data_IF_936276796423
#
_entry.id   IF_936276796423
#
_cell.length_a   1.000
_cell.length_b   1.000
_cell.length_c   1.000
_cell.angle_alpha   90.00
_cell.angle_beta   90.00
_cell.angle_gamma   90.00
#
_symmetry.space_group_name_H-M   'P 1'
#
loop_
_entity.id
_entity.type
_entity.pdbx_description
1 polymer ?
#
# COMPACT_ATOMS: atom_id res chain seq x y z
N UNK A 1 5.41 -13.31 -29.91
CA UNK A 1 4.98 -14.19 -29.18
C UNK A 1 4.69 -14.46 -27.72
N UNK A 2 6.15 -15.16 -27.92
CA UNK A 2 6.16 -15.75 -26.67
C UNK A 2 7.11 -14.81 -25.61
N UNK A 3 7.66 -13.93 -25.72
CA UNK A 3 7.92 -12.90 -25.09
C UNK A 3 6.53 -11.84 -24.36
N UNK A 4 5.66 -11.61 -25.54
CA UNK A 4 4.86 -10.92 -24.54
C UNK A 4 3.97 -11.94 -23.67
N UNK A 5 3.62 -13.04 -23.78
CA UNK A 5 3.25 -13.68 -22.90
C UNK A 5 4.33 -14.10 -21.87
N UNK A 6 5.43 -14.19 -21.53
CA UNK A 6 6.08 -14.17 -20.91
C UNK A 6 6.65 -12.60 -19.65
N UNK A 7 6.21 -11.69 -20.55
CA UNK A 7 5.92 -10.19 -19.76
C UNK A 7 4.49 -10.39 -18.94
N UNK A 8 3.51 -10.25 -19.98
CA UNK A 8 2.18 -10.75 -18.91
C UNK A 8 2.04 -11.53 -17.60
N UNK A 9 3.02 -13.05 -17.73
CA UNK A 9 3.11 -13.88 -16.63
C UNK A 9 3.44 -12.98 -15.73
N UNK A 10 4.67 -12.24 -16.10
CA UNK A 10 5.59 -11.66 -14.58
C UNK A 10 4.80 -10.72 -14.07
N UNK A 11 3.70 -9.81 -15.05
CA UNK A 11 3.07 -8.63 -14.69
C UNK A 11 1.81 -9.32 -13.31
N UNK A 12 1.37 -10.49 -14.24
CA UNK A 12 0.53 -11.13 -13.18
C UNK A 12 0.71 -11.84 -11.67
N UNK A 13 1.68 -12.14 -11.44
CA UNK A 13 2.93 -12.57 -10.85
C UNK A 13 3.03 -11.45 -9.79
N UNK A 14 3.25 -10.61 -10.08
CA UNK A 14 4.01 -9.20 -9.54
C UNK A 14 2.67 -8.57 -8.93
N UNK A 15 1.11 -8.75 -9.73
CA UNK A 15 0.02 -8.23 -9.00
C UNK A 15 -0.01 -9.35 -7.90
N UNK A 16 -0.14 -10.78 -7.77
CA UNK A 16 -0.14 -11.69 -6.82
C UNK A 16 0.72 -11.41 -5.87
N UNK A 17 2.09 -11.19 -6.05
CA UNK A 17 2.62 -11.10 -5.12
C UNK A 17 2.55 -9.71 -4.15
N UNK A 18 2.07 -8.59 -4.89
CA UNK A 18 1.60 -7.33 -4.15
C UNK A 18 0.63 -7.38 -3.44
N UNK A 19 -0.32 -8.58 -3.64
CA UNK A 19 -1.26 -8.62 -2.60
C UNK A 19 -0.80 -9.15 -1.37
N UNK A 20 0.22 -9.54 -1.28
CA UNK A 20 0.65 -10.59 -0.35
C UNK A 20 1.43 -9.80 0.70
N UNK A 21 2.50 -8.45 -0.29
CA UNK A 21 3.13 -7.45 0.94
C UNK A 21 2.07 -6.35 1.60
N UNK A 22 2.75 -6.35 2.79
CA UNK A 22 1.93 -5.05 3.67
C UNK A 22 2.56 -3.85 3.90
N UNK A 23 1.71 -3.21 4.44
CA UNK A 23 2.55 -1.72 4.42
C UNK A 23 1.56 -1.06 5.86
N UNK A 24 1.92 -0.47 6.64
CA UNK A 24 1.53 0.45 7.19
C UNK A 24 1.16 1.84 7.43
N UNK A 25 0.06 2.10 7.44
CA UNK A 25 -0.08 3.55 7.86
C UNK A 25 -0.38 3.79 9.68
N UNK A 26 -0.27 5.72 10.03
CA UNK A 26 -0.86 5.58 11.37
C UNK A 26 -1.01 6.89 11.12
N UNK A 27 -1.50 7.40 12.14
CA UNK A 27 -2.18 8.55 12.29
C UNK A 27 -2.10 8.87 13.99
N UNK A 28 -1.91 9.88 14.77
CA UNK A 28 -2.23 10.23 16.07
C UNK A 28 -1.39 9.84 17.11
N UNK A 29 0.40 9.49 16.20
CA UNK A 29 1.00 8.73 17.19
C UNK A 29 1.03 7.52 17.02
N UNK A 30 0.08 6.65 16.27
CA UNK A 30 -0.45 5.08 16.33
C UNK A 30 -1.63 4.97 16.90
N UNK A 31 -1.92 6.03 17.27
CA UNK A 31 -3.75 5.71 18.04
C UNK A 31 -4.36 5.01 16.71
N UNK A 32 -4.39 5.35 15.45
CA UNK A 32 -4.98 4.43 14.79
C UNK A 32 -3.50 3.70 13.94
N UNK A 33 -3.88 2.69 13.33
CA UNK A 33 -3.24 1.97 12.74
C UNK A 33 -3.76 1.35 11.32
N UNK A 34 -3.46 1.47 10.64
CA UNK A 34 -4.02 0.68 8.94
C UNK A 34 -2.79 -0.34 8.11
N UNK A 35 -3.61 -1.11 8.02
CA UNK A 35 -2.42 -2.13 7.13
C UNK A 35 -2.89 -2.17 5.85
N UNK A 36 -2.33 -2.10 4.81
CA UNK A 36 -2.91 -2.02 3.44
C UNK A 36 -1.60 -3.36 2.87
N UNK A 37 -2.57 -3.73 1.79
CA UNK A 37 -0.93 -4.61 0.68
C UNK A 37 -0.86 -3.29 -0.28
N UNK A 38 0.07 -4.29 -1.24
CA UNK A 38 0.47 -3.55 -2.48
C UNK A 38 -0.12 -3.22 -3.16
N UNK A 39 -1.84 -3.87 -3.43
CA UNK A 39 -2.90 -3.68 -4.42
C UNK A 39 -3.38 -2.29 -3.57
N UNK A 40 -3.09 -1.48 -2.90
CA UNK A 40 -4.02 -1.07 -2.34
C UNK A 40 -5.36 -1.08 -1.58
N UNK A 41 -5.35 -2.24 -1.37
CA UNK A 41 -6.24 -2.86 -0.50
C UNK A 41 -6.12 -3.01 1.24
N UNK A 42 -7.30 -1.99 1.72
CA UNK A 42 -7.30 -2.40 3.59
C UNK A 42 -7.32 -3.65 3.56
N UNK A 43 -6.44 -4.17 4.66
CA UNK A 43 -6.24 -5.51 5.42
C UNK A 43 -6.63 -5.30 6.60
N UNK A 44 -6.47 -4.61 7.41
CA UNK A 44 -7.04 -4.60 8.93
C UNK A 44 -6.90 -2.75 8.99
N UNK A 45 -7.69 -3.03 10.20
CA UNK A 45 -7.47 -1.17 10.77
C UNK A 45 -7.93 -1.40 12.59
N UNK A 46 -6.89 -0.72 13.11
CA UNK A 46 -6.72 -1.02 14.23
C UNK A 46 -6.52 0.60 15.36
N UNK A 47 -7.88 0.52 15.90
CA UNK A 47 -8.02 1.90 17.18
C UNK A 47 -8.11 1.45 18.07
N UNK A 48 -7.22 2.40 18.73
CA UNK A 48 -6.74 2.39 20.34
C UNK A 48 -8.35 2.61 21.15
N UNK A 49 -8.98 2.00 22.03
CA UNK A 49 -10.06 2.55 22.74
C UNK A 49 -10.33 3.97 23.35
N UNK A 50 -8.82 4.51 23.76
CA UNK A 50 -8.83 5.99 24.24
C UNK A 50 -9.35 6.74 23.56
N UNK A 51 -9.38 6.48 21.78
CA UNK A 51 -10.11 7.34 20.96
C UNK A 51 -11.49 7.50 20.50
N UNK A 52 -11.83 6.81 20.92
CA UNK A 52 -13.28 5.80 20.82
C UNK A 52 -14.68 6.64 21.92
N UNK A 53 -14.79 8.06 21.40
CA UNK A 53 -15.64 9.01 22.44
C UNK A 53 -16.61 9.10 21.72
N UNK A 54 -18.13 9.17 22.31
CA UNK A 54 -19.39 9.88 21.39
C UNK A 54 -19.05 11.05 21.50
N UNK A 55 -18.36 11.38 21.98
CA UNK A 55 -18.24 13.15 22.57
C UNK A 55 -17.28 14.07 21.16
N UNK A 56 -16.65 13.33 20.69
CA UNK A 56 -15.53 13.85 19.56
C UNK A 56 -15.44 12.47 18.49
N UNK A 57 -16.61 12.56 18.04
CA UNK A 57 -16.30 11.68 16.79
C UNK A 57 -15.66 12.14 15.55
N UNK A 58 -15.61 13.35 15.58
CA UNK A 58 -14.88 14.18 14.55
C UNK A 58 -13.53 13.75 14.55
N UNK A 59 -12.77 13.60 15.77
CA UNK A 59 -11.32 13.47 16.06
C UNK A 59 -11.21 11.89 15.07
N UNK A 60 -12.20 11.36 15.88
CA UNK A 60 -11.76 9.83 15.27
C UNK A 60 -11.85 9.35 13.32
N UNK A 61 -12.88 9.97 13.01
CA UNK A 61 -12.70 10.28 11.66
C UNK A 61 -11.83 10.75 10.94
N UNK A 62 -11.36 12.31 11.50
CA UNK A 62 -10.24 12.54 11.18
C UNK A 62 -8.68 12.02 10.90
N UNK A 63 -8.49 11.43 12.20
CA UNK A 63 -7.75 9.47 12.44
C UNK A 63 -7.32 8.87 11.49
N UNK A 64 -8.84 8.52 11.24
CA UNK A 64 -9.12 7.24 10.39
C UNK A 64 -8.57 7.46 9.04
N UNK A 65 -8.91 8.72 8.32
CA UNK A 65 -8.70 9.40 7.23
C UNK A 65 -7.36 9.35 7.34
N UNK A 66 -6.68 10.17 8.35
CA UNK A 66 -5.62 10.04 8.03
C UNK A 66 -3.97 8.80 8.00
N UNK A 67 -4.77 8.18 8.91
CA UNK A 67 -4.27 6.65 8.80
C UNK A 67 -4.80 5.94 7.51
N UNK A 68 -5.52 5.94 6.84
CA UNK A 68 -6.23 5.52 5.63
C UNK A 68 -5.08 5.93 4.63
N UNK A 69 -5.15 7.01 4.03
CA UNK A 69 -4.12 8.07 3.70
C UNK A 69 -2.74 7.66 3.49
N UNK A 70 -2.20 7.74 4.37
CA UNK A 70 -0.69 6.96 4.68
C UNK A 70 -0.35 5.79 4.59
N UNK A 71 -1.77 4.84 4.53
CA UNK A 71 -1.13 3.66 4.54
C UNK A 71 -1.72 3.13 2.72
N UNK A 72 -2.43 4.02 2.27
CA UNK A 72 -2.38 3.93 0.46
C UNK A 72 -1.35 4.85 0.09
N UNK A 73 -0.63 6.10 0.64
CA UNK A 73 0.45 6.29 -0.37
C UNK A 73 1.67 5.15 0.46
N UNK A 74 1.80 4.84 1.34
CA UNK A 74 3.40 3.99 1.50
C UNK A 74 2.45 2.26 0.10
N UNK A 75 1.42 2.29 0.48
CA UNK A 75 1.31 1.30 -0.99
C UNK A 75 1.43 1.68 -2.47
N UNK A 76 1.17 2.63 -2.60
CA UNK A 76 0.96 3.09 -4.04
C UNK A 76 3.03 3.13 -4.13
N UNK A 77 3.65 3.61 -3.16
CA UNK A 77 4.91 3.65 -3.19
C UNK A 77 5.73 2.46 -3.36
N UNK A 78 5.28 1.62 -2.33
CA UNK A 78 5.84 0.20 -2.93
C UNK A 78 5.36 -0.56 -3.86
N UNK A 79 4.10 -0.17 -4.62
CA UNK A 79 4.16 -1.10 -5.69
C UNK A 79 4.95 -0.34 -6.76
N UNK A 80 5.10 0.54 -6.88
CA UNK A 80 5.82 1.87 -7.91
C UNK A 80 7.26 1.11 -7.58
N UNK A 81 8.04 1.10 -7.04
CA UNK A 81 8.97 0.42 -6.35
C UNK A 81 9.11 -1.07 -6.78
N UNK A 82 8.41 -1.93 -6.70
CA UNK A 82 8.04 -3.27 -6.78
C UNK A 82 8.49 -3.15 -8.83
N UNK A 83 7.24 -2.20 -9.58
CA UNK A 83 7.44 -2.36 -10.87
C UNK A 83 8.55 -1.45 -11.43
N UNK A 84 9.28 -0.32 -10.81
CA UNK A 84 10.82 -0.26 -11.07
C UNK A 84 11.77 -1.01 -11.26
N UNK A 85 11.57 -2.09 -10.17
CA UNK A 85 12.66 -3.06 -10.37
C UNK A 85 12.31 -3.61 -11.64
N UNK A 86 10.61 -4.18 -12.40
CA UNK A 86 11.10 -5.07 -13.49
C UNK A 86 11.16 -4.16 -14.41
N UNK A 87 10.96 -3.17 -14.67
CA UNK A 87 11.20 -2.04 -15.70
C UNK A 87 12.64 -2.04 -16.09
N UNK A 88 13.26 -2.02 -14.67
CA UNK A 88 14.96 -1.53 -14.55
C UNK A 88 15.65 -3.21 -14.93
N UNK A 89 15.10 -3.92 -15.34
CA UNK A 89 15.77 -5.41 -15.43
C UNK A 89 15.09 -5.80 -17.35
N UNK A 90 14.38 -4.85 -17.49
CA UNK A 90 13.64 -4.63 -18.85
C UNK A 90 14.32 -3.51 -19.93
N UNK A 91 15.05 -2.42 -19.16
CA UNK A 91 15.57 -1.34 -20.03
C UNK A 91 16.73 -1.51 -19.72
N UNK A 92 17.74 -0.93 -21.18
CA UNK A 92 19.29 -1.18 -21.49
C UNK A 92 19.77 -0.33 -20.25
N UNK A 93 21.07 -0.11 -19.53
CA UNK A 93 21.44 0.28 -19.14
C UNK A 93 21.79 1.69 -19.57
N UNK A 94 21.50 3.24 -18.80
CA UNK A 94 22.12 4.51 -19.51
C UNK A 94 20.45 4.87 -19.33
N UNK A 95 19.23 4.29 -20.06
CA UNK A 95 18.08 4.60 -20.53
C UNK A 95 17.05 5.12 -18.64
N UNK A 96 17.09 4.98 -17.51
CA UNK A 96 17.61 5.47 -16.51
C UNK A 96 18.42 6.46 -16.11
#
# INVERSE_FOLDING_TARGET
MRQAQEVRARFQRLQEELGEKMVEGSAGGGMVVVTANGRQELVSLRIEKEVVSPDDVGLLQDLIRAAVNDALVRSREMAASEMAKIAGGMLPPGIL
#
